data_IF_706818626026
#
_entry.id   IF_706818626026
#
_cell.length_a   1.000
_cell.length_b   1.000
_cell.length_c   1.000
_cell.angle_alpha   90.00
_cell.angle_beta   90.00
_cell.angle_gamma   90.00
#
_symmetry.space_group_name_H-M   'P 1'
#
loop_
_entity.id
_entity.type
_entity.pdbx_description
1 polymer ?
#
# COMPACT_ATOMS: atom_id res chain seq x y z
N UNK A 1 -11.99 10.28 2.81
CA UNK A 1 -11.14 11.55 1.87
C UNK A 1 -11.61 11.16 0.40
N UNK A 2 -12.43 12.63 0.09
CA UNK A 2 -12.77 12.91 -1.24
C UNK A 2 -12.07 13.80 -2.27
N UNK A 3 -11.50 13.49 -3.00
CA UNK A 3 -11.08 14.53 -4.18
C UNK A 3 -11.67 14.91 -4.95
N UNK A 4 -11.09 15.82 -6.07
CA UNK A 4 -11.42 16.38 -7.50
C UNK A 4 -10.14 17.03 -7.66
N UNK A 5 -10.10 16.92 -8.95
CA UNK A 5 -8.87 17.65 -10.05
C UNK A 5 -9.69 18.07 -11.40
N UNK A 6 -9.46 19.58 -11.36
CA UNK A 6 -9.86 19.93 -13.28
C UNK A 6 -8.48 20.16 -13.70
N UNK A 7 -8.40 20.65 -14.76
CA UNK A 7 -7.31 21.44 -15.65
C UNK A 7 -8.07 21.70 -17.28
N UNK A 8 -7.02 23.05 -17.17
CA UNK A 8 -7.43 23.99 -18.76
C UNK A 8 -6.60 23.26 -19.72
N UNK A 9 -5.45 22.36 -19.40
CA UNK A 9 -4.31 21.42 -20.29
C UNK A 9 -4.85 19.98 -19.62
N UNK A 10 -4.10 19.21 -20.71
CA UNK A 10 -3.65 17.81 -20.69
C UNK A 10 -2.89 17.52 -19.45
N UNK A 11 -2.85 17.34 -18.63
CA UNK A 11 -1.69 16.86 -17.05
C UNK A 11 -1.70 15.58 -16.88
N UNK A 12 -1.24 15.32 -15.46
CA UNK A 12 -1.03 13.74 -15.38
C UNK A 12 -1.60 14.43 -13.79
N UNK A 13 -2.42 13.46 -12.88
CA UNK A 13 -2.97 13.62 -11.31
C UNK A 13 -2.84 12.39 -11.14
N UNK A 14 -1.86 12.26 -9.68
CA UNK A 14 -2.21 10.94 -9.04
C UNK A 14 -1.82 11.75 -7.44
N UNK A 15 -2.91 11.66 -6.87
CA UNK A 15 -2.98 12.09 -6.06
C UNK A 15 -3.18 11.03 -4.45
N UNK A 16 -2.57 10.85 -3.67
CA UNK A 16 -2.84 9.95 -2.29
C UNK A 16 -2.59 10.47 -0.92
N UNK A 17 -2.68 9.35 0.23
CA UNK A 17 -2.57 10.18 1.27
C UNK A 17 -1.37 9.62 2.04
N UNK A 18 0.12 9.93 2.46
CA UNK A 18 1.51 9.59 2.76
C UNK A 18 1.08 9.34 4.80
N UNK A 19 0.17 8.99 4.90
CA UNK A 19 -0.05 8.52 6.49
C UNK A 19 0.56 7.72 6.88
N UNK A 20 1.01 7.91 8.38
CA UNK A 20 2.15 6.55 8.95
C UNK A 20 1.64 5.97 9.72
N UNK A 21 1.08 4.64 10.21
CA UNK A 21 -0.13 4.55 10.96
C UNK A 21 0.77 3.06 12.01
N UNK A 22 0.55 3.30 13.28
CA UNK A 22 1.03 2.45 14.31
C UNK A 22 -0.13 2.29 15.31
N UNK A 23 -0.78 1.23 14.99
CA UNK A 23 -1.99 1.00 15.83
C UNK A 23 -1.40 0.13 17.24
N UNK A 24 -0.27 -0.12 17.08
CA UNK A 24 0.02 -0.38 18.90
C UNK A 24 0.03 1.27 19.61
N UNK A 25 0.50 1.82 18.99
CA UNK A 25 0.84 3.39 19.65
C UNK A 25 2.05 3.74 19.87
N UNK A 26 2.88 3.03 20.34
CA UNK A 26 4.35 3.44 20.50
C UNK A 26 5.05 1.81 19.91
N UNK A 27 6.61 2.02 19.73
CA UNK A 27 7.27 1.08 19.34
C UNK A 27 6.98 1.02 17.60
N UNK A 28 7.86 -0.17 17.35
CA UNK A 28 7.73 -0.77 16.23
C UNK A 28 6.02 -1.09 15.39
N UNK A 29 6.40 -1.80 13.95
CA UNK A 29 5.28 -2.00 13.71
C UNK A 29 5.58 -3.42 13.25
N UNK A 30 6.44 -4.25 13.78
CA UNK A 30 6.51 -5.64 13.42
C UNK A 30 6.01 -6.78 13.87
N UNK A 31 4.91 -6.57 14.86
CA UNK A 31 3.95 -7.12 15.72
C UNK A 31 2.58 -7.08 15.07
N UNK A 32 2.50 -6.05 13.66
CA UNK A 32 1.08 -6.38 12.96
C UNK A 32 0.86 -7.08 12.01
N UNK A 33 -0.47 -7.52 11.98
CA UNK A 33 -0.54 -8.49 10.91
C UNK A 33 -1.33 -7.41 9.92
N UNK A 34 -0.22 -7.74 8.25
CA UNK A 34 -1.08 -7.01 7.16
C UNK A 34 -1.78 -7.85 6.18
N UNK A 35 -2.87 -7.72 5.40
CA UNK A 35 -3.12 -8.31 4.52
C UNK A 35 -3.85 -7.17 3.30
N UNK A 36 -3.48 -7.57 2.14
CA UNK A 36 -3.81 -7.04 1.04
C UNK A 36 -4.32 -7.60 -0.31
N UNK A 37 -5.59 -8.07 -0.46
CA UNK A 37 -6.37 -8.98 -1.59
C UNK A 37 -5.81 -8.18 -2.78
N UNK A 38 -4.81 -8.19 -3.49
CA UNK A 38 -4.18 -8.26 -4.61
C UNK A 38 -3.67 -9.06 -5.30
N UNK A 39 -3.99 -9.26 -6.32
CA UNK A 39 -3.38 -10.73 -7.26
C UNK A 39 -2.27 -10.85 -7.96
N UNK A 40 -1.53 -9.23 -8.12
CA UNK A 40 -0.84 -8.98 -8.78
C UNK A 40 0.17 -7.66 -8.11
N UNK A 41 1.65 -6.83 -8.54
CA UNK A 41 2.55 -6.33 -8.09
C UNK A 41 3.19 -5.75 -9.16
N UNK A 42 3.37 -4.40 -8.57
CA UNK A 42 4.67 -4.15 -9.94
C UNK A 42 6.25 -3.79 -9.48
N UNK A 43 6.85 -5.03 -10.32
CA UNK A 43 8.39 -5.08 -9.46
C UNK A 43 9.16 -4.11 -10.02
N UNK A 44 10.26 -3.59 -8.96
CA UNK A 44 11.03 -2.58 -8.95
C UNK A 44 12.73 -2.85 -9.38
N UNK A 45 13.40 -1.99 -9.91
CA UNK A 45 14.89 -2.32 -10.03
C UNK A 45 15.69 -2.11 -8.52
N UNK A 46 16.92 -1.99 -8.71
CA UNK A 46 17.77 -1.90 -7.58
C UNK A 46 17.88 0.01 -6.85
N UNK A 47 16.81 0.33 -8.23
CA UNK A 47 16.94 2.09 -7.56
C UNK A 47 15.63 2.37 -7.68
N UNK A 48 14.82 1.31 -7.45
CA UNK A 48 13.37 1.16 -6.75
C UNK A 48 12.75 1.94 -7.80
N UNK A 49 12.65 1.56 -8.99
CA UNK A 49 12.12 2.18 -10.09
C UNK A 49 11.38 0.88 -10.78
N UNK A 50 9.84 1.16 -11.08
CA UNK A 50 8.94 -0.07 -11.95
C UNK A 50 9.91 -0.49 -13.09
N UNK A 51 9.57 -1.42 -13.63
CA UNK A 51 10.16 -2.18 -14.85
C UNK A 51 9.19 -1.88 -15.76
N UNK A 52 7.71 -1.52 -15.29
CA UNK A 52 6.68 -1.30 -16.18
C UNK A 52 5.81 -2.89 -16.43
N UNK A 53 6.70 -4.14 -15.76
CA UNK A 53 5.85 -5.31 -15.52
C UNK A 53 4.78 -5.41 -14.42
N UNK A 54 3.67 -6.12 -14.46
CA UNK A 54 2.71 -6.39 -13.56
C UNK A 54 2.88 -8.05 -13.07
N UNK A 55 3.49 -7.95 -11.97
CA UNK A 55 3.68 -9.95 -11.84
C UNK A 55 2.73 -10.24 -11.06
N UNK A 56 2.24 -11.45 -11.40
CA UNK A 56 1.40 -12.17 -10.01
C UNK A 56 2.17 -12.45 -8.56
N UNK A 57 1.29 -11.88 -7.84
CA UNK A 57 1.82 -12.15 -5.95
C UNK A 57 2.10 -13.69 -5.76
N UNK A 58 1.16 -14.65 -7.07
CA UNK A 58 1.20 -16.30 -6.52
C UNK A 58 2.82 -16.81 -5.73
N UNK A 59 3.15 -17.41 -4.87
CA UNK A 59 3.97 -17.94 -5.03
C UNK A 59 5.43 -17.21 -4.34
N UNK A 60 5.14 -15.96 -4.12
CA UNK A 60 5.88 -15.07 -4.37
C UNK A 60 5.60 -14.38 -2.57
N UNK A 61 7.02 -14.12 -1.66
CA UNK A 61 6.55 -13.46 -0.37
C UNK A 61 5.99 -12.66 -0.18
N UNK A 62 5.56 -11.62 -1.93
CA UNK A 62 4.36 -10.74 -1.58
C UNK A 62 2.89 -11.13 -1.93
N UNK A 63 2.83 -12.16 -1.52
CA UNK A 63 1.37 -13.02 -1.57
C UNK A 63 1.11 -12.83 0.07
N UNK A 64 0.17 -11.55 -0.10
CA UNK A 64 -0.25 -11.06 1.24
C UNK A 64 -1.73 -10.99 1.33
N UNK A 65 -2.55 -11.83 0.47
CA UNK A 65 -3.79 -12.66 0.49
C UNK A 65 -4.60 -12.94 1.66
N UNK A 66 -3.57 -13.00 2.54
CA UNK A 66 -4.04 -13.85 3.92
C UNK A 66 -3.46 -12.98 4.91
N UNK A 67 -3.52 -12.67 6.00
CA UNK A 67 -3.13 -11.74 7.40
C UNK A 67 -1.58 -12.53 7.25
N UNK A 68 -0.38 -11.50 7.34
CA UNK A 68 0.58 -12.01 7.23
C UNK A 68 1.37 -10.86 8.54
N UNK A 69 2.15 -11.64 9.39
CA UNK A 69 2.78 -10.91 10.36
C UNK A 69 4.19 -9.92 9.75
N UNK A 70 3.99 -8.99 10.31
CA UNK A 70 4.99 -8.04 9.33
C UNK A 70 6.66 -8.66 10.09
N UNK A 71 6.76 -9.18 11.51
CA UNK A 71 8.01 -9.37 11.93
C UNK A 71 8.39 -10.43 10.77
N UNK A 72 7.69 -11.45 10.45
CA UNK A 72 7.89 -12.82 9.74
C UNK A 72 8.04 -12.55 8.00
N UNK A 73 7.78 -11.62 7.50
CA UNK A 73 7.88 -11.04 6.12
C UNK A 73 9.02 -10.29 6.08
N UNK A 74 9.48 -9.16 7.11
CA UNK A 74 10.20 -8.73 6.76
C UNK A 74 11.91 -9.23 7.47
N UNK A 75 11.71 -10.54 7.73
CA UNK A 75 12.95 -11.58 7.69
C UNK A 75 13.09 -12.11 6.56
N UNK A 76 12.49 -12.14 5.69
CA UNK A 76 12.91 -13.06 4.65
C UNK A 76 13.98 -12.58 4.41
N UNK A 77 15.07 -13.55 3.62
CA UNK A 77 15.99 -13.30 2.54
C UNK A 77 15.83 -13.25 0.93
N UNK A 78 14.10 -12.91 0.45
CA UNK A 78 13.35 -13.23 -0.42
C UNK A 78 14.15 -11.28 -1.08
N UNK A 79 15.00 -11.58 -2.74
CA UNK A 79 15.38 -9.95 -3.12
C UNK A 79 14.32 -9.13 -2.97
N UNK A 80 13.15 -9.30 -3.59
CA UNK A 80 12.35 -7.96 -2.89
C UNK A 80 12.43 -7.47 -1.80
N UNK A 81 12.54 -8.34 -0.89
CA UNK A 81 12.44 -7.89 0.71
C UNK A 81 13.86 -7.00 0.88
N UNK A 82 14.68 -7.51 0.40
CA UNK A 82 16.17 -6.99 0.86
C UNK A 82 16.31 -6.08 0.06
N UNK A 83 15.82 -6.05 -1.08
CA UNK A 83 16.27 -4.34 -2.55
C UNK A 83 15.29 -3.62 -1.39
N UNK A 84 14.83 -3.47 -0.93
CA UNK A 84 13.43 -2.42 0.14
C UNK A 84 13.96 -1.98 1.15
N UNK A 85 15.02 -3.48 2.10
CA UNK A 85 15.03 -3.39 3.27
C UNK A 85 13.50 -3.53 3.97
N UNK A 86 12.88 -4.16 3.20
CA UNK A 86 11.19 -4.25 3.85
C UNK A 86 10.47 -3.90 2.87
N UNK A 87 9.09 -3.59 3.02
CA UNK A 87 8.29 -2.92 1.80
C UNK A 87 8.30 -1.48 1.45
N UNK A 88 8.19 -1.73 0.25
CA UNK A 88 8.47 -0.58 -0.11
C UNK A 88 7.87 -0.67 -1.88
N UNK A 89 6.56 -1.54 -2.01
CA UNK A 89 6.37 -2.07 -3.48
C UNK A 89 4.90 -1.31 -3.39
N UNK A 90 4.21 -1.69 -4.88
CA UNK A 90 3.02 -1.41 -5.30
C UNK A 90 2.82 -2.28 -5.69
N UNK A 91 1.17 -2.97 -5.13
CA UNK A 91 0.43 -3.63 -5.35
C UNK A 91 -0.74 -3.08 -6.46
N UNK A 92 -0.67 -3.84 -7.57
CA UNK A 92 -1.72 -3.82 -8.56
C UNK A 92 -3.13 -4.98 -8.90
N UNK A 93 -4.24 -3.77 -8.90
CA UNK A 93 -5.37 -4.87 -8.46
C UNK A 93 -6.38 -3.43 -8.60
N UNK A 94 -7.96 -3.93 -9.34
CA UNK A 94 -9.03 -3.51 -9.20
C UNK A 94 -8.77 -2.73 -10.31
N UNK A 95 -10.14 -2.52 -10.97
CA UNK A 95 -10.36 -1.06 -12.21
C UNK A 95 -10.28 0.04 -11.38
N UNK A 96 -9.92 1.05 -11.85
CA UNK A 96 -9.91 2.31 -11.90
C UNK A 96 -11.32 2.81 -11.51
N UNK A 97 -11.66 3.77 -10.32
CA UNK A 97 -12.97 3.96 -10.26
C UNK A 97 -13.84 2.92 -9.08
N UNK A 98 -13.66 2.12 -9.25
CA UNK A 98 -14.42 0.90 -8.33
C UNK A 98 -14.08 1.29 -6.72
N UNK A 99 -15.10 1.38 -5.98
CA UNK A 99 -14.43 1.48 -4.24
C UNK A 99 -14.33 -0.11 -3.69
N UNK A 100 -13.24 -0.10 -3.69
CA UNK A 100 -12.76 -1.47 -3.21
C UNK A 100 -11.95 -1.67 -1.93
N UNK A 101 -12.09 -2.81 -1.00
CA UNK A 101 -10.91 -2.83 -0.11
C UNK A 101 -9.36 -3.09 -0.29
N UNK A 102 -8.46 -2.28 0.02
CA UNK A 102 -7.45 -2.54 -0.94
C UNK A 102 -6.16 -2.74 0.29
N UNK A 103 -6.42 -2.82 1.86
CA UNK A 103 -5.58 -3.34 3.01
C UNK A 103 -6.56 -3.21 4.13
N UNK A 104 -5.52 -4.34 4.64
CA UNK A 104 -6.24 -4.36 6.17
C UNK A 104 -4.90 -4.47 7.29
N UNK A 105 -4.96 -3.75 8.34
CA UNK A 105 -3.56 -3.82 8.91
C UNK A 105 -4.56 -3.98 10.32
N UNK A 106 -3.56 -5.37 11.18
CA UNK A 106 -4.24 -5.37 12.42
C UNK A 106 -3.19 -5.24 13.42
N UNK A 107 -3.38 -4.55 14.71
CA UNK A 107 -2.57 -5.16 15.85
C UNK A 107 -3.31 -5.52 17.29
N UNK A 108 -3.07 -6.81 17.47
CA UNK A 108 -3.30 -7.71 18.38
C UNK A 108 -2.86 -6.84 20.07
N UNK A 109 -2.14 -6.54 19.90
CA UNK A 109 -2.24 -5.95 21.14
C UNK A 109 -3.37 -4.79 21.74
N UNK A 110 -3.57 -4.07 20.61
CA UNK A 110 -4.79 -3.05 20.50
C UNK A 110 -5.90 -3.83 20.25
N UNK A 111 -6.03 -5.03 19.77
CA UNK A 111 -7.55 -5.26 19.05
C UNK A 111 -8.13 -4.45 18.00
N UNK A 112 -7.40 -3.85 17.15
CA UNK A 112 -7.79 -2.43 16.29
C UNK A 112 -7.46 -3.13 14.94
N UNK A 113 -7.99 -2.83 14.11
CA UNK A 113 -7.85 -3.09 12.66
C UNK A 113 -8.19 -1.77 11.98
N UNK A 114 -7.23 -1.40 11.50
CA UNK A 114 -7.11 -0.34 10.22
C UNK A 114 -7.68 -0.81 8.99
N UNK A 115 -8.68 -0.81 8.00
CA UNK A 115 -9.49 -1.28 6.78
C UNK A 115 -9.38 0.22 5.67
N UNK A 116 -8.48 -0.43 4.88
CA UNK A 116 -8.39 0.62 3.33
C UNK A 116 -9.03 0.22 2.60
N UNK A 117 -9.84 1.44 1.54
CA UNK A 117 -10.52 1.36 1.05
C UNK A 117 -10.39 2.29 -0.42
N UNK A 118 -10.42 2.46 -1.56
CA UNK A 118 -10.54 3.17 -2.81
C UNK A 118 -10.83 2.91 -4.14
N UNK A 119 -10.92 3.98 -4.87
CA UNK A 119 -11.42 3.86 -6.44
C UNK A 119 -10.08 3.90 -7.11
N UNK A 120 -8.75 4.22 -6.46
CA UNK A 120 -7.73 3.98 -7.25
C UNK A 120 -7.02 2.64 -7.46
N UNK A 121 -6.70 2.69 -8.52
CA UNK A 121 -6.09 0.50 -9.05
C UNK A 121 -5.19 -0.07 -8.03
N UNK A 122 -4.28 1.01 -7.28
CA UNK A 122 -3.23 0.31 -6.86
C UNK A 122 -2.81 0.89 -5.22
N UNK A 123 -1.96 -0.10 -4.23
CA UNK A 123 -1.92 0.44 -3.46
C UNK A 123 0.03 0.13 -3.08
N UNK A 124 0.52 1.38 -2.93
CA UNK A 124 1.74 1.69 -2.11
C UNK A 124 1.82 1.19 -0.72
N UNK A 125 2.66 0.27 -0.37
CA UNK A 125 3.31 -0.34 1.30
C UNK A 125 4.45 0.25 0.82
N UNK A 126 4.46 0.79 2.27
CA UNK A 126 5.93 1.31 2.91
C UNK A 126 5.95 1.24 4.15
N UNK A 127 6.76 0.15 4.95
CA UNK A 127 7.05 -0.19 6.01
C UNK A 127 7.86 0.31 6.85
N UNK A 128 8.66 2.04 6.57
CA UNK A 128 9.19 2.87 7.16
C UNK A 128 10.53 2.49 7.42
N UNK A 129 10.96 1.82 5.93
CA UNK A 129 12.50 1.16 6.72
C UNK A 129 13.36 2.63 6.69
N UNK A 130 13.61 3.79 6.16
CA UNK A 130 14.05 4.65 6.73
C UNK A 130 13.76 5.83 7.58
N UNK A 131 12.94 5.23 8.63
CA UNK A 131 12.49 6.51 9.08
C UNK A 131 13.37 7.28 9.81
N UNK A 132 14.25 6.24 10.78
CA UNK A 132 15.46 6.80 11.44
C UNK A 132 16.19 8.10 10.72
N UNK A 133 16.60 7.92 9.40
CA UNK A 133 17.05 9.40 8.73
C UNK A 133 16.16 10.62 9.09
N UNK A 134 14.77 11.13 9.93
CA UNK A 134 14.80 11.79 10.13
C UNK A 134 15.08 12.16 11.78
N UNK A 135 15.67 11.65 12.38
CA UNK A 135 16.33 11.66 14.27
C UNK A 135 15.04 11.85 14.94
N UNK A 136 13.79 11.72 14.26
CA UNK A 136 12.65 11.49 15.55
C UNK A 136 11.64 10.24 15.59
N UNK A 137 12.12 9.50 14.54
CA UNK A 137 11.48 8.14 14.66
C UNK A 137 12.76 7.10 14.41
N UNK A 138 12.33 5.74 14.63
CA UNK A 138 13.05 4.24 14.74
C UNK A 138 12.57 3.60 13.12
N UNK A 139 13.73 3.10 12.50
CA UNK A 139 13.18 2.30 11.51
C UNK A 139 11.72 1.17 12.27
N UNK A 140 10.80 1.07 10.98
CA UNK A 140 9.44 0.96 11.06
C UNK A 140 9.08 0.94 12.35
N UNK A 141 8.81 2.14 12.62
CA UNK A 141 7.77 2.73 13.89
C UNK A 141 6.59 3.48 13.23
N UNK A 142 6.58 2.75 11.83
CA UNK A 142 5.26 3.10 11.04
C UNK A 142 5.32 2.76 9.62
N UNK A 143 3.93 2.29 9.38
CA UNK A 143 3.33 1.69 7.97
C UNK A 143 2.71 2.61 7.15
N UNK A 144 2.98 3.48 5.76
CA UNK A 144 2.25 3.52 5.24
C UNK A 144 1.53 2.58 3.91
N UNK A 145 0.15 2.90 3.76
CA UNK A 145 -0.96 2.47 3.17
C UNK A 145 -1.05 3.03 2.21
N UNK A 146 -1.02 3.15 0.71
CA UNK A 146 -1.40 4.39 -0.39
C UNK A 146 -2.07 4.18 -1.60
N UNK A 147 -3.27 4.54 -1.30
CA UNK A 147 -3.96 4.13 -2.91
C UNK A 147 -3.77 5.34 -3.46
N UNK A 148 -3.08 4.71 -4.98
CA UNK A 148 -3.01 5.57 -5.69
C UNK A 148 -2.87 4.86 -7.30
N UNK A 149 -2.36 5.57 -8.33
CA UNK A 149 -1.83 5.08 -9.67
C UNK A 149 -0.60 4.50 -9.56
N UNK A 150 -0.56 3.37 -9.86
CA UNK A 150 0.83 2.96 -10.31
C UNK A 150 2.31 3.73 -10.16
N UNK A 151 2.70 3.28 -9.31
CA UNK A 151 3.96 4.15 -9.94
C UNK A 151 5.13 4.25 -11.67
N UNK A 152 5.29 5.55 -11.70
CA UNK A 152 5.11 5.63 -13.39
C UNK A 152 4.65 5.58 -14.65
N UNK A 153 3.39 5.18 -14.02
CA UNK A 153 2.28 5.01 -14.58
C UNK A 153 2.16 5.86 -16.15
N UNK A 154 2.30 7.29 -15.95
CA UNK A 154 2.65 7.97 -17.05
C UNK A 154 3.28 7.34 -18.67
N UNK A 155 4.58 7.10 -17.84
CA UNK A 155 5.49 6.41 -18.95
C UNK A 155 5.25 4.63 -19.41
N UNK A 156 4.36 3.96 -18.32
CA UNK A 156 3.67 2.80 -18.65
C UNK A 156 2.52 2.68 -19.61
N UNK A 157 2.73 2.01 -20.97
CA UNK A 157 1.10 2.23 -21.75
C UNK A 157 0.17 1.26 -21.35
N UNK A 158 0.84 0.24 -20.11
CA UNK A 158 0.15 -0.80 -20.09
C UNK A 158 -0.52 -0.93 -18.26
N UNK A 159 0.29 0.32 -17.86
CA UNK A 159 -0.66 0.76 -16.54
C UNK A 159 -1.62 1.66 -16.90
N UNK A 160 -3.09 1.42 -15.81
CA UNK A 160 -3.49 2.47 -15.29
C UNK A 160 -3.18 4.20 -16.16
N UNK A 161 -3.82 4.79 -16.64
CA UNK A 161 -3.27 6.40 -17.15
C UNK A 161 -4.07 7.00 -15.72
N UNK A 162 -3.19 8.13 -15.46
CA UNK A 162 -3.44 9.25 -14.25
C UNK A 162 -3.67 9.94 -15.09
N UNK A 163 -3.85 10.83 -16.70
CA UNK A 163 -4.15 11.49 -17.78
C UNK A 163 -5.35 11.73 -17.51
N UNK A 164 -5.42 13.07 -16.66
CA UNK A 164 -6.73 14.50 -17.00
C UNK A 164 -6.15 15.18 -18.04
N UNK A 165 -7.40 15.24 -18.90
CA UNK A 165 -7.79 15.65 -19.81
C UNK A 165 -8.32 17.43 -19.85
N UNK A 166 -7.72 18.02 -20.95
CA UNK A 166 -8.10 19.62 -20.04
C UNK A 166 -9.92 19.31 -20.32
N UNK A 167 -10.42 19.99 -19.55
CA UNK A 167 -11.57 20.22 -19.42
C UNK A 167 -12.67 18.92 -18.24
N UNK A 168 -12.18 17.95 -18.37
CA UNK A 168 -11.98 16.89 -17.71
C UNK A 168 -12.38 17.14 -16.14
N UNK A 169 -13.13 16.21 -15.41
CA UNK A 169 -13.20 16.20 -14.11
C UNK A 169 -12.74 14.72 -13.53
N UNK A 170 -11.79 14.27 -12.83
CA UNK A 170 -10.92 13.25 -12.39
C UNK A 170 -11.28 13.50 -10.46
N UNK A 171 -12.32 12.01 -10.25
CA UNK A 171 -12.69 12.27 -8.61
C UNK A 171 -12.34 10.61 -8.11
N UNK A 172 -11.85 10.44 -7.31
CA UNK A 172 -11.56 9.68 -6.48
C UNK A 172 -11.64 9.44 -4.71
N UNK A 173 -11.87 8.78 -4.25
CA UNK A 173 -12.01 8.36 -2.83
C UNK A 173 -11.00 7.57 -2.21
N UNK A 174 -10.58 7.90 -1.12
CA UNK A 174 -9.55 7.28 -0.26
C UNK A 174 -10.43 7.15 1.20
N UNK A 175 -10.80 5.83 1.48
CA UNK A 175 -11.38 5.68 3.28
C UNK A 175 -10.51 4.94 3.79
N UNK A 176 -9.63 5.61 5.19
CA UNK A 176 -9.43 4.85 5.93
C UNK A 176 -10.24 4.68 7.40
N UNK A 177 -10.39 3.27 7.88
CA UNK A 177 -11.64 3.47 8.50
C UNK A 177 -10.58 2.17 9.93
N UNK A 178 -10.80 2.84 11.02
CA UNK A 178 -10.57 2.28 12.27
C UNK A 178 -11.71 1.54 13.37
N UNK A 179 -11.60 0.35 13.54
CA UNK A 179 -12.53 -0.54 14.15
C UNK A 179 -12.04 -1.40 15.35
N UNK A 180 -12.50 -1.38 16.33
CA UNK A 180 -12.17 -2.60 17.16
C UNK A 180 -12.30 -3.88 17.08
N UNK A 181 -11.90 -4.79 17.24
CA UNK A 181 -12.22 -5.99 16.67
C UNK A 181 -11.31 -7.54 17.76
N UNK A 182 -12.16 -8.60 17.76
CA UNK A 182 -11.46 -9.57 18.32
C UNK A 182 -10.34 -9.93 17.71
N UNK A 183 -9.37 -9.39 17.20
CA UNK A 183 -7.91 -9.88 16.97
C UNK A 183 -7.32 -11.38 16.97
N UNK A 184 -7.30 -11.95 17.88
CA UNK A 184 -7.95 -13.14 18.03
C UNK A 184 -7.92 -13.94 17.09
N UNK A 185 -9.26 -14.12 17.45
CA UNK A 185 -10.52 -14.76 16.47
C UNK A 185 -10.28 -14.70 15.10
N UNK A 186 -10.06 -13.38 14.91
CA UNK A 186 -9.51 -12.80 12.92
C UNK A 186 -8.40 -13.43 12.99
N UNK A 187 -7.32 -13.70 13.50
CA UNK A 187 -6.01 -14.51 13.03
C UNK A 187 -6.01 -15.63 13.06
N UNK A 188 -6.66 -16.45 13.74
CA UNK A 188 -6.88 -18.02 14.03
C UNK A 188 -7.64 -18.55 12.72
N UNK A 189 -8.66 -17.95 12.18
CA UNK A 189 -9.24 -18.23 10.78
C UNK A 189 -8.15 -18.60 9.82
N UNK A 190 -7.04 -19.28 9.37
CA UNK A 190 -6.19 -19.56 8.69
C UNK A 190 -6.51 -20.96 7.97
#
# INVERSE_FOLDING_TARGET
MDWQAQSDADTVVSLTSHGYFNLAGCGDILEHHLRIPADHYTPVDSELITSGEIRSVTGTVLDLQGFTRLRDLLASDDPEIQTCDGLDHNWAGGAPGEFQLRAELVSARTNLLLSVSSTLPGLQCYTGNHLQANGIHGCHEGICLEPQYYPDSPNQPDFPSPLLRAGETKRHRIQYRVSEIDAGALLDQR
#
